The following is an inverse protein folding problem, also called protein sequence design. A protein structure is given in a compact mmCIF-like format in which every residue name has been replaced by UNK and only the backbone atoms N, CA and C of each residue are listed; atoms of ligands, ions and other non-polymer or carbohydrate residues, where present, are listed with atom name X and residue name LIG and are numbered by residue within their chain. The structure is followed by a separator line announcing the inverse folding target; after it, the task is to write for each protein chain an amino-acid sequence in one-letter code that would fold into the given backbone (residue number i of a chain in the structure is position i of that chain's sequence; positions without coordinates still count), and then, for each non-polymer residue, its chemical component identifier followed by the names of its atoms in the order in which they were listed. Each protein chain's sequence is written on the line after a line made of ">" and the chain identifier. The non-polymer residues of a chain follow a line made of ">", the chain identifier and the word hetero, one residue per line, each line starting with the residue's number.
data_IF_992324657178
#
_entry.id   IF_992324657178
#
_cell.length_a   1.000
_cell.length_b   1.000
_cell.length_c   1.000
_cell.angle_alpha   90.00
_cell.angle_beta   90.00
_cell.angle_gamma   90.00
#
_symmetry.space_group_name_H-M   'P 1'
#
loop_
_entity.id
_entity.type
_entity.pdbx_description
1 polymer ?
#
# COMPACT_ATOMS: atom_id res chain seq x y z
N UNK A 1 -21.72 26.93 1.66
CA UNK A 1 -20.61 26.31 1.08
C UNK A 1 -20.63 24.70 1.54
N UNK A 2 -20.83 24.32 0.20
CA UNK A 2 -21.20 22.79 0.44
C UNK A 2 -19.85 21.96 0.65
N UNK A 3 -19.72 21.27 2.04
CA UNK A 3 -18.89 20.75 2.57
C UNK A 3 -19.26 19.49 1.79
N UNK A 4 -18.75 18.89 0.43
CA UNK A 4 -18.45 17.85 -0.11
C UNK A 4 -17.80 16.48 0.29
N UNK A 5 -18.84 16.15 1.29
CA UNK A 5 -18.52 14.47 1.91
C UNK A 5 -17.81 13.92 0.87
N UNK A 6 -16.40 13.48 1.01
CA UNK A 6 -15.82 12.35 0.08
C UNK A 6 -16.46 10.94 0.47
N UNK A 7 -17.08 10.05 -0.36
CA UNK A 7 -17.39 9.07 -0.52
C UNK A 7 -16.83 7.86 0.05
N UNK A 8 -15.58 8.02 0.52
CA UNK A 8 -14.70 6.56 0.84
C UNK A 8 -14.32 7.31 2.31
N UNK A 9 -15.27 7.52 3.42
CA UNK A 9 -15.33 8.02 4.85
C UNK A 9 -15.26 6.40 5.30
N UNK A 10 -14.25 6.16 5.23
CA UNK A 10 -13.63 4.99 6.66
C UNK A 10 -12.79 5.49 7.36
N UNK A 11 -12.23 5.73 8.43
CA UNK A 11 -11.21 6.21 9.59
C UNK A 11 -10.29 5.37 9.77
N UNK A 12 -9.37 5.02 8.58
CA UNK A 12 -8.58 3.98 8.63
C UNK A 12 -7.04 4.58 8.91
N UNK A 13 -6.23 3.67 9.13
CA UNK A 13 -4.68 4.22 10.15
C UNK A 13 -4.00 4.74 8.66
N UNK A 14 -3.72 5.36 8.55
CA UNK A 14 -2.74 6.15 7.73
C UNK A 14 -0.67 5.99 8.21
N UNK A 15 -0.58 5.15 7.53
CA UNK A 15 0.84 5.04 7.51
C UNK A 15 1.73 5.93 6.68
N UNK A 16 2.11 7.07 6.78
CA UNK A 16 2.85 8.34 5.92
C UNK A 16 4.59 8.10 6.48
N UNK A 17 5.10 7.75 4.87
CA UNK A 17 6.92 7.57 4.87
C UNK A 17 7.02 9.11 4.48
N UNK A 18 6.73 10.26 4.67
CA UNK A 18 6.88 11.69 4.41
C UNK A 18 8.09 11.97 4.58
N UNK A 19 8.39 11.43 5.95
CA UNK A 19 9.55 11.77 6.70
C UNK A 19 11.09 11.21 5.42
N UNK A 20 10.93 9.79 5.00
CA UNK A 20 12.02 9.07 4.23
C UNK A 20 12.90 9.98 3.05
N UNK A 21 11.93 10.66 2.61
CA UNK A 21 12.25 11.26 1.08
C UNK A 21 11.77 10.54 -0.14
N UNK A 22 13.21 10.59 -0.71
CA UNK A 22 13.54 9.66 -1.53
C UNK A 22 14.02 8.25 -1.71
N UNK A 23 13.01 7.35 -1.76
CA UNK A 23 14.32 5.74 -1.09
C UNK A 23 13.83 4.80 -2.28
N UNK A 24 14.57 3.97 -2.46
CA UNK A 24 14.33 2.72 -3.22
C UNK A 24 13.34 1.93 -2.79
N UNK A 25 12.73 0.77 -3.78
CA UNK A 25 11.78 0.24 -3.67
C UNK A 25 11.93 -1.10 -2.53
N UNK A 26 13.33 -1.51 -2.07
CA UNK A 26 13.92 -2.46 -1.43
C UNK A 26 13.49 -1.61 -0.05
N UNK A 27 14.26 -0.72 0.35
CA UNK A 27 13.97 0.17 1.58
C UNK A 27 12.54 0.50 1.86
N UNK A 28 11.36 0.58 0.47
CA UNK A 28 10.26 0.99 1.37
C UNK A 28 9.53 -0.40 1.16
N UNK A 29 10.15 -1.77 0.99
CA UNK A 29 9.56 -3.15 1.32
C UNK A 29 10.09 -3.26 2.58
N UNK A 30 11.04 -2.97 3.02
CA UNK A 30 11.97 -3.53 4.15
C UNK A 30 11.15 -2.33 5.52
N UNK A 31 10.63 -1.19 5.15
CA UNK A 31 9.98 -0.07 5.88
C UNK A 31 8.37 -0.75 6.27
N UNK A 32 7.72 -0.78 5.31
CA UNK A 32 6.36 -0.93 5.38
C UNK A 32 6.45 -3.04 5.87
N UNK A 33 7.05 -3.96 6.12
CA UNK A 33 7.79 -4.98 6.36
C UNK A 33 7.68 -4.88 8.41
N UNK A 34 8.34 -3.39 8.69
CA UNK A 34 8.95 -3.16 9.70
C UNK A 34 7.33 -2.63 10.50
N UNK A 35 6.98 -1.40 9.86
CA UNK A 35 5.43 -1.47 10.06
C UNK A 35 4.32 -2.30 10.43
N UNK A 36 4.28 -3.53 9.57
CA UNK A 36 3.16 -4.80 9.60
C UNK A 36 3.76 -5.43 10.64
N UNK A 37 5.04 -5.38 11.22
CA UNK A 37 5.30 -6.17 12.51
C UNK A 37 4.80 -5.25 13.62
N UNK A 38 4.95 -4.13 13.55
CA UNK A 38 4.38 -3.23 14.64
C UNK A 38 3.17 -3.55 15.19
N UNK A 39 2.33 -3.37 14.02
CA UNK A 39 0.88 -3.49 13.77
C UNK A 39 0.46 -4.90 14.46
N UNK A 40 0.96 -5.83 14.50
CA UNK A 40 0.72 -7.54 14.45
C UNK A 40 1.03 -7.24 16.22
N UNK A 41 2.31 -7.04 16.69
CA UNK A 41 3.31 -7.36 17.61
C UNK A 41 3.01 -6.42 19.00
N UNK A 42 2.89 -4.85 18.33
CA UNK A 42 2.33 -3.79 19.44
C UNK A 42 0.62 -3.94 20.00
N UNK A 43 0.33 -3.90 18.55
CA UNK A 43 -0.70 -3.87 18.14
C UNK A 43 -1.75 -4.18 18.07
N UNK A 44 -1.38 -5.46 18.27
CA UNK A 44 -2.65 -6.78 17.89
C UNK A 44 -3.38 -7.10 16.99
N UNK A 45 -2.98 -6.09 15.74
CA UNK A 45 -4.00 -5.84 15.04
C UNK A 45 -3.78 -7.48 14.01
N UNK A 46 -4.76 -7.82 13.87
CA UNK A 46 -4.85 -9.40 13.22
C UNK A 46 -5.68 -9.71 11.73
N UNK A 47 -6.34 -8.23 11.44
CA UNK A 47 -7.16 -8.28 10.37
C UNK A 47 -6.74 -7.37 9.68
N UNK A 48 -7.12 -6.81 8.50
CA UNK A 48 -7.22 -5.78 8.01
C UNK A 48 -8.08 -5.73 6.11
N UNK A 49 -8.89 -5.03 5.91
CA UNK A 49 -9.58 -5.38 4.97
C UNK A 49 -9.64 -3.62 3.70
N UNK A 50 -9.49 -4.07 2.61
CA UNK A 50 -9.47 -3.54 1.61
C UNK A 50 -7.91 -2.13 1.96
N UNK A 51 -7.03 -2.70 1.88
CA UNK A 51 -5.84 -1.91 2.24
C UNK A 51 -5.38 -1.36 0.88
N UNK A 52 -4.82 -0.27 0.98
CA UNK A 52 -4.56 0.59 -0.40
C UNK A 52 -3.04 1.22 -0.43
N UNK A 53 -2.37 1.08 -1.19
CA UNK A 53 -0.91 1.35 -1.13
C UNK A 53 -1.13 2.55 -2.46
N UNK A 54 -0.94 3.71 -2.10
CA UNK A 54 -0.74 5.01 -3.29
C UNK A 54 1.13 5.11 -3.10
N UNK A 55 1.59 4.70 -4.47
CA UNK A 55 2.95 5.04 -4.85
C UNK A 55 2.91 6.34 -5.74
N UNK A 56 4.04 7.02 -5.27
CA UNK A 56 4.96 8.30 -6.20
C UNK A 56 5.86 7.68 -6.42
N UNK A 57 5.83 7.12 -7.83
CA UNK A 57 7.13 6.65 -8.37
C UNK A 57 8.40 7.70 -8.68
N UNK A 58 9.21 7.42 -8.39
CA UNK A 58 10.60 8.72 -9.15
C UNK A 58 11.68 8.35 -9.49
N UNK A 59 12.48 8.29 -10.13
CA UNK A 59 13.43 8.60 -10.13
C UNK A 59 14.37 8.83 -8.88
N UNK A 60 15.63 8.53 -8.78
CA UNK A 60 17.10 8.84 -7.75
C UNK A 60 16.62 10.61 -7.54
N UNK A 61 16.18 10.96 -8.62
CA UNK A 61 16.80 12.73 -8.18
C UNK A 61 15.56 13.25 -7.76
N UNK A 62 14.04 12.58 -7.59
CA UNK A 62 12.56 12.74 -7.43
C UNK A 62 11.97 13.16 -8.71
N UNK A 63 12.26 13.10 -9.57
CA UNK A 63 11.41 13.52 -10.87
C UNK A 63 10.13 12.20 -10.66
N UNK A 64 9.24 12.95 -11.20
CA UNK A 64 7.96 11.56 -11.56
C UNK A 64 8.01 10.82 -12.38
N UNK A 65 7.81 9.44 -12.30
CA UNK A 65 8.43 8.46 -13.41
C UNK A 65 6.97 7.57 -13.49
N UNK A 66 7.04 7.60 -15.02
CA UNK A 66 5.79 6.72 -15.65
C UNK A 66 5.96 5.78 -15.80
N UNK A 67 5.16 5.01 -14.77
CA UNK A 67 4.88 3.52 -14.92
C UNK A 67 4.59 2.75 -16.09
N UNK A 68 4.97 2.45 -17.02
CA UNK A 68 4.84 1.31 -18.10
C UNK A 68 4.52 0.21 -17.75
N UNK A 69 3.26 -0.47 -18.64
CA UNK A 69 3.14 -2.06 -18.64
C UNK A 69 4.34 -2.21 -19.84
N UNK A 70 4.96 -3.69 -19.86
CA UNK A 70 5.99 -4.07 -20.49
C UNK A 70 5.47 -4.30 -21.92
N UNK A 71 4.16 -4.59 -22.20
CA UNK A 71 2.96 -4.48 -23.23
C UNK A 71 2.52 -3.23 -23.82
N UNK A 72 3.58 -1.82 -23.25
CA UNK A 72 3.21 -0.92 -23.51
C UNK A 72 1.33 -0.10 -23.23
N UNK A 73 1.50 1.03 -22.38
CA UNK A 73 0.39 1.02 -21.96
C UNK A 73 0.53 1.72 -20.37
N UNK A 74 -0.08 2.99 -19.95
CA UNK A 74 0.00 3.70 -18.35
C UNK A 74 -0.71 2.69 -17.86
N UNK A 75 0.08 2.50 -16.39
CA UNK A 75 -0.40 1.55 -15.23
C UNK A 75 -0.53 2.97 -14.32
N UNK A 76 -1.95 3.12 -14.02
CA UNK A 76 -2.79 3.77 -12.71
C UNK A 76 -3.05 2.83 -11.76
N UNK A 77 -3.28 1.68 -11.97
CA UNK A 77 -3.81 0.93 -10.70
C UNK A 77 -3.10 -0.51 -11.07
N UNK A 78 -2.63 -1.20 -10.52
CA UNK A 78 -2.41 -2.49 -10.15
C UNK A 78 -3.04 -3.32 -9.41
N UNK A 79 -4.39 -4.51 -9.58
CA UNK A 79 -5.19 -5.20 -9.05
C UNK A 79 -3.70 -6.34 -8.63
N UNK A 80 -3.52 -6.69 -7.52
CA UNK A 80 -2.54 -7.65 -6.51
C UNK A 80 -3.40 -8.95 -5.97
N UNK A 81 -3.45 -9.76 -6.96
CA UNK A 81 -4.13 -11.19 -6.57
C UNK A 81 -3.37 -12.28 -5.74
N UNK A 82 -2.62 -11.59 -4.78
CA UNK A 82 -1.67 -12.00 -4.26
C UNK A 82 -2.36 -13.06 -3.16
N UNK A 83 -3.95 -13.06 -3.01
CA UNK A 83 -4.68 -14.02 -2.16
C UNK A 83 -4.85 -15.51 -2.55
N UNK A 84 -3.94 -16.03 -1.46
CA UNK A 84 -4.85 -17.04 -0.87
C UNK A 84 -3.93 -17.92 0.25
N UNK A 85 -4.67 -17.68 1.76
CA UNK A 85 -4.37 -18.98 2.38
C UNK A 85 -5.21 -19.53 2.55
N UNK A 86 -5.48 -20.79 1.62
CA UNK A 86 -6.62 -22.29 1.71
C UNK A 86 -6.28 -22.65 3.23
N UNK A 87 -5.88 -22.48 4.49
CA UNK A 87 -5.59 -22.95 5.78
C UNK A 87 -7.60 -22.20 6.08
N UNK A 88 -8.45 -21.66 5.51
CA UNK A 88 -9.93 -21.74 6.30
C UNK A 88 -10.89 -22.40 5.35
N UNK A 89 -10.28 -22.88 3.92
CA UNK A 89 -10.68 -23.89 2.84
C UNK A 89 -12.01 -24.94 3.17
N UNK A 90 -10.89 -25.44 3.87
CA UNK A 90 -11.71 -27.23 4.96
C UNK A 90 -11.09 -27.39 5.86
N UNK A 91 -12.09 -27.48 6.91
CA UNK A 91 -11.93 -28.34 8.28
C UNK A 91 -12.54 -29.48 8.67
N UNK A 92 -13.23 -30.67 7.72
CA UNK A 92 -14.06 -31.10 8.00
C UNK A 92 -13.11 -32.90 7.61
#
# INVERSE_FOLDING_TARGET
>A
MSTRKDPTGSEGLLVAYRQLGVISIEELRDALLEDLAALRDIYNVRYVKNTRLKLYVTNEYGEELRVRRPGGGRINYMNTHHYRPACKDYEL
#
